data_IF_677447520652
#
_entry.id   IF_677447520652
#
_cell.length_a   1.000
_cell.length_b   1.000
_cell.length_c   1.000
_cell.angle_alpha   90.00
_cell.angle_beta   90.00
_cell.angle_gamma   90.00
#
_symmetry.space_group_name_H-M   'P 1'
#
loop_
_entity.id
_entity.type
_entity.pdbx_description
1 polymer ?
#
# COMPACT_ATOMS: atom_id res chain seq x y z
N UNK A 1 -15.81 -13.00 -3.62
CA UNK A 1 -16.60 -12.80 -2.19
C UNK A 1 -18.18 -12.97 -2.47
N UNK A 2 -18.90 -12.89 -3.47
CA UNK A 2 -20.06 -13.48 -4.20
C UNK A 2 -20.24 -15.28 -3.73
N UNK A 3 -19.21 -15.79 -4.34
CA UNK A 3 -19.59 -16.91 -4.23
C UNK A 3 -19.02 -17.64 -2.70
N UNK A 4 -18.50 -16.90 -2.01
CA UNK A 4 -18.42 -17.50 -0.37
C UNK A 4 -19.66 -17.60 0.04
N UNK A 5 -20.37 -16.07 0.01
CA UNK A 5 -21.33 -16.29 0.73
C UNK A 5 -22.51 -16.56 0.23
N UNK A 6 -22.52 -17.61 -1.15
CA UNK A 6 -23.53 -18.59 -1.23
C UNK A 6 -23.63 -20.55 -0.77
N UNK A 7 -22.11 -20.26 -0.17
CA UNK A 7 -21.94 -21.39 0.68
C UNK A 7 -21.54 -21.14 2.38
N UNK A 8 -21.63 -19.76 3.03
CA UNK A 8 -21.69 -19.51 4.05
C UNK A 8 -22.26 -18.07 4.64
N UNK A 9 -23.77 -18.08 4.31
CA UNK A 9 -24.32 -16.85 4.11
C UNK A 9 -24.41 -16.47 5.82
N UNK A 10 -23.83 -17.02 6.67
CA UNK A 10 -23.99 -16.86 8.03
C UNK A 10 -22.49 -15.87 8.89
N UNK A 11 -21.64 -16.14 7.94
CA UNK A 11 -19.96 -15.41 7.89
C UNK A 11 -19.82 -14.46 7.75
N UNK A 12 -19.13 -13.28 9.10
CA UNK A 12 -18.62 -12.29 8.65
C UNK A 12 -17.46 -12.20 7.64
N UNK A 13 -17.92 -11.22 6.69
CA UNK A 13 -16.66 -10.94 5.59
C UNK A 13 -16.11 -9.74 5.86
N UNK A 14 -15.09 -9.30 5.91
CA UNK A 14 -14.39 -8.26 6.17
C UNK A 14 -13.36 -8.20 4.94
N UNK A 15 -13.23 -6.97 4.54
CA UNK A 15 -12.14 -6.75 3.15
C UNK A 15 -11.05 -6.31 4.54
N UNK A 16 -9.49 -7.01 3.97
CA UNK A 16 -8.36 -6.96 5.04
C UNK A 16 -7.75 -5.98 4.03
N UNK A 17 -7.88 -5.16 3.39
CA UNK A 17 -6.61 -4.46 2.48
C UNK A 17 -6.00 -4.94 1.91
N UNK A 18 -4.79 -4.41 1.35
CA UNK A 18 -3.64 -4.56 1.28
C UNK A 18 -2.41 -5.03 1.95
N UNK A 19 -3.12 -5.13 3.26
CA UNK A 19 -2.39 -5.43 4.07
C UNK A 19 -2.01 -7.09 3.89
N UNK A 20 -3.33 -7.82 3.33
CA UNK A 20 -3.07 -9.40 3.44
C UNK A 20 -2.36 -9.55 2.52
N UNK A 21 -2.08 -9.05 1.53
CA UNK A 21 -1.01 -9.55 0.31
C UNK A 21 0.25 -9.41 1.07
N UNK A 22 0.92 -8.96 2.34
CA UNK A 22 1.77 -9.21 2.63
C UNK A 22 1.93 -10.15 3.92
N UNK A 23 0.53 -10.64 4.70
CA UNK A 23 0.68 -11.93 5.65
C UNK A 23 0.66 -13.27 4.54
N UNK A 24 0.14 -12.79 3.52
CA UNK A 24 -0.17 -14.56 2.72
C UNK A 24 1.35 -14.38 1.48
N UNK A 25 2.51 -13.66 2.01
CA UNK A 25 3.55 -13.76 1.13
C UNK A 25 3.89 -14.04 -0.05
N UNK A 26 2.82 -13.34 -0.75
CA UNK A 26 2.95 -12.93 -2.40
C UNK A 26 3.55 -11.52 -2.21
N UNK A 27 4.12 -10.48 -1.49
CA UNK A 27 4.85 -9.65 -1.60
C UNK A 27 5.88 -9.48 -0.78
N UNK A 28 7.40 -9.74 -1.60
CA UNK A 28 8.26 -9.55 -0.33
C UNK A 28 8.73 -8.63 0.71
N UNK A 29 8.47 -8.44 1.79
CA UNK A 29 8.61 -7.81 2.17
C UNK A 29 10.24 -6.55 1.80
N UNK A 30 10.02 -5.77 2.73
CA UNK A 30 11.50 -4.61 2.07
C UNK A 30 12.19 -5.23 3.32
N UNK A 31 13.85 -5.36 2.58
CA UNK A 31 14.86 -5.94 3.48
C UNK A 31 14.37 -4.86 4.74
N UNK A 32 15.19 -5.89 5.90
CA UNK A 32 14.75 -5.30 7.62
C UNK A 32 15.78 -4.07 7.42
N UNK A 33 16.93 -3.31 6.88
CA UNK A 33 17.97 -2.43 6.95
C UNK A 33 16.79 -1.39 6.90
N UNK A 34 16.22 -1.81 5.57
CA UNK A 34 15.24 -0.21 5.06
C UNK A 34 13.94 -0.19 5.87
N UNK A 35 13.28 -1.48 6.91
CA UNK A 35 12.28 -1.30 7.75
C UNK A 35 13.19 -0.26 9.16
N UNK A 36 14.36 -0.66 9.28
CA UNK A 36 15.13 0.27 10.00
C UNK A 36 15.46 1.74 10.22
N UNK A 37 15.71 1.95 8.81
CA UNK A 37 15.89 3.16 8.06
C UNK A 37 14.64 3.98 8.06
N UNK A 38 13.05 3.49 8.42
CA UNK A 38 12.01 4.28 8.01
C UNK A 38 11.99 4.27 6.73
N UNK A 39 12.58 3.53 5.36
CA UNK A 39 12.15 3.86 3.94
C UNK A 39 11.79 2.89 3.39
N UNK A 40 11.01 2.20 3.88
CA UNK A 40 10.27 1.22 3.81
C UNK A 40 9.35 1.52 2.53
N UNK A 41 9.05 2.53 2.87
CA UNK A 41 7.83 3.29 1.10
C UNK A 41 9.05 3.70 0.19
N UNK A 42 10.08 3.59 0.17
CA UNK A 42 11.39 4.22 -0.74
C UNK A 42 11.42 2.45 -1.35
N UNK A 43 11.48 2.15 -0.64
CA UNK A 43 11.98 0.57 -1.43
C UNK A 43 10.34 0.12 -2.09
N UNK A 44 9.48 0.27 -1.29
CA UNK A 44 8.00 -0.42 -2.55
C UNK A 44 7.94 0.76 -3.48
N UNK A 45 8.44 2.39 -3.33
CA UNK A 45 8.26 2.87 -4.42
C UNK A 45 9.18 2.30 -5.44
N UNK A 46 10.45 2.15 -5.44
CA UNK A 46 11.30 1.77 -6.70
C UNK A 46 10.74 0.26 -7.12
N UNK A 47 10.12 -0.78 -6.01
CA UNK A 47 9.88 -2.04 -6.88
C UNK A 47 8.81 -2.09 -7.80
N UNK A 48 7.57 -1.37 -7.70
CA UNK A 48 6.38 -0.93 -8.12
C UNK A 48 6.39 0.53 -9.15
N UNK A 49 7.40 0.60 -10.19
CA UNK A 49 7.55 2.13 -10.88
C UNK A 49 6.39 2.35 -11.66
N UNK A 50 5.26 1.33 -12.06
CA UNK A 50 3.99 1.81 -12.62
C UNK A 50 3.11 2.59 -11.59
N UNK A 51 3.22 2.56 -10.14
CA UNK A 51 2.18 3.15 -9.04
C UNK A 51 3.26 4.46 -9.09
N UNK A 52 3.91 4.83 -9.13
CA UNK A 52 4.75 6.00 -9.35
C UNK A 52 4.08 7.49 -9.26
N UNK A 53 3.36 7.07 -10.63
CA UNK A 53 2.79 8.48 -10.89
C UNK A 53 1.60 9.03 -10.51
N UNK A 54 0.98 7.99 -9.30
CA UNK A 54 0.01 8.68 -8.12
C UNK A 54 0.82 8.75 -6.66
N UNK A 55 1.78 8.18 -6.65
CA UNK A 55 2.59 8.96 -5.39
C UNK A 55 3.37 10.23 -5.64
N UNK A 56 3.66 10.79 -7.00
CA UNK A 56 4.25 12.00 -7.14
C UNK A 56 3.26 12.86 -7.41
N UNK A 57 1.65 12.40 -7.58
CA UNK A 57 1.02 13.45 -7.15
C UNK A 57 0.86 14.16 -5.71
N UNK A 58 0.80 13.14 -4.75
CA UNK A 58 1.28 14.31 -3.44
C UNK A 58 2.17 14.30 -3.42
N UNK A 59 3.54 14.16 -3.92
CA UNK A 59 4.89 15.20 -3.64
C UNK A 59 4.61 16.66 -4.54
N UNK A 60 3.39 16.67 -5.77
CA UNK A 60 3.32 18.08 -5.71
C UNK A 60 2.22 18.25 -4.96
N UNK A 61 1.53 17.56 -4.11
CA UNK A 61 0.58 18.66 -2.54
C UNK A 61 1.68 18.73 -1.72
N UNK A 62 2.64 18.59 -1.45
CA UNK A 62 3.85 18.76 -0.31
C UNK A 62 4.34 19.96 -1.49
N UNK A 63 4.65 20.12 -2.02
CA UNK A 63 5.13 20.96 -2.87
C UNK A 63 4.43 22.66 -2.95
N UNK A 64 2.81 22.02 -3.07
CA UNK A 64 1.74 23.08 -3.07
C UNK A 64 1.97 23.75 -1.10
N UNK A 65 2.14 22.85 -0.66
CA UNK A 65 1.69 23.22 0.82
C UNK A 65 3.38 23.87 0.99
N UNK A 66 4.79 23.31 0.72
CA UNK A 66 5.65 24.34 0.81
C UNK A 66 5.90 25.84 -0.19
N UNK A 67 4.95 26.05 -1.19
CA UNK A 67 4.94 27.39 -1.69
C UNK A 67 3.79 27.83 -0.94
N UNK A 68 2.63 27.46 -0.04
CA UNK A 68 2.12 28.28 1.15
C UNK A 68 0.59 29.09 0.10
N UNK A 69 0.33 28.07 -1.04
CA UNK A 69 -1.01 28.37 -1.46
C UNK A 69 -1.98 27.50 -1.19
N UNK A 70 -2.87 27.97 0.22
CA UNK A 70 -4.00 27.30 1.07
C UNK A 70 -4.89 28.22 0.98
#
# INVERSE_FOLDING_TARGET
MQECKAVYPQALYMGVGGTYDVYTGQVKRAPEVWQKMGLEWLYRLILQPSRLGRQLKLLKYLNYHRRGDL
#
